data_IF_997998888808
#
_entry.id   IF_997998888808
#
_cell.length_a   1.000
_cell.length_b   1.000
_cell.length_c   1.000
_cell.angle_alpha   90.00
_cell.angle_beta   90.00
_cell.angle_gamma   90.00
#
_symmetry.space_group_name_H-M   'P 1'
#
loop_
_entity.id
_entity.type
_entity.pdbx_description
1 polymer ?
#
# COMPACT_ATOMS: atom_id res chain seq x y z
N UNK A 1 -13.70 -8.88 10.40
CA UNK A 1 -13.31 -8.16 11.93
C UNK A 1 -11.70 -8.19 12.12
N UNK A 2 -11.35 -9.41 11.91
CA UNK A 2 -10.07 -9.98 11.97
C UNK A 2 -9.13 -9.07 10.97
N UNK A 3 -9.60 -9.44 9.67
CA UNK A 3 -8.49 -9.01 8.69
C UNK A 3 -8.92 -7.54 8.45
N UNK A 4 -9.86 -6.72 8.96
CA UNK A 4 -9.82 -5.18 9.10
C UNK A 4 -8.55 -4.84 10.06
N UNK A 5 -8.75 -5.47 11.52
CA UNK A 5 -7.90 -5.28 12.52
C UNK A 5 -6.23 -5.68 11.92
N UNK A 6 -6.17 -6.62 11.18
CA UNK A 6 -4.87 -6.95 10.46
C UNK A 6 -4.44 -6.06 9.55
N UNK A 7 -4.97 -5.07 8.73
CA UNK A 7 -4.93 -4.34 7.46
C UNK A 7 -4.53 -3.18 8.39
N UNK A 8 -5.26 -2.70 9.39
CA UNK A 8 -4.78 -1.40 10.03
C UNK A 8 -3.84 -1.66 10.66
N UNK A 9 -3.52 -2.58 11.43
CA UNK A 9 -1.99 -3.45 12.18
C UNK A 9 -0.55 -2.90 11.12
N UNK A 10 -1.05 -3.35 9.92
CA UNK A 10 -0.14 -2.92 8.88
C UNK A 10 0.27 -1.87 8.69
N UNK A 11 -0.74 -0.52 8.55
CA UNK A 11 -0.71 0.69 8.29
C UNK A 11 0.09 1.11 9.66
N UNK A 12 -0.13 0.84 10.77
CA UNK A 12 0.22 1.35 11.95
C UNK A 12 1.55 0.94 12.16
N UNK A 13 1.77 -0.54 11.89
CA UNK A 13 3.21 -0.97 11.91
C UNK A 13 4.29 0.15 11.14
N UNK A 14 4.20 0.46 9.62
CA UNK A 14 4.69 0.98 9.17
C UNK A 14 4.71 2.86 9.56
N UNK A 15 3.39 2.88 10.15
CA UNK A 15 3.54 4.75 10.89
C UNK A 15 4.45 4.68 11.97
N UNK A 16 4.68 3.77 12.89
CA UNK A 16 5.32 3.57 14.27
C UNK A 16 6.96 3.64 13.40
N UNK A 17 7.38 3.06 12.23
CA UNK A 17 8.97 3.58 11.75
C UNK A 17 9.44 4.57 11.39
N UNK A 18 10.59 4.87 11.56
CA UNK A 18 10.86 6.29 10.60
C UNK A 18 11.17 6.08 9.56
N UNK A 19 10.42 7.35 8.63
CA UNK A 19 10.28 7.47 7.11
C UNK A 19 11.71 6.57 6.48
N UNK A 20 12.33 7.03 6.74
CA UNK A 20 13.68 6.32 6.39
C UNK A 20 13.55 5.17 6.74
N UNK A 21 13.07 4.21 7.39
CA UNK A 21 13.60 2.96 7.74
C UNK A 21 13.16 2.05 6.12
N UNK A 22 14.50 1.17 6.51
CA UNK A 22 14.41 0.48 5.19
C UNK A 22 13.62 -1.02 5.32
N UNK A 23 13.00 -1.57 4.17
CA UNK A 23 11.88 -2.58 4.94
C UNK A 23 12.24 -3.47 3.68
N UNK A 24 13.09 -4.30 3.60
CA UNK A 24 13.24 -5.45 2.49
C UNK A 24 12.21 -5.62 2.07
N UNK A 25 12.11 -7.04 0.94
CA UNK A 25 10.65 -7.97 0.25
C UNK A 25 10.51 -9.10 1.23
N UNK A 26 11.22 -9.72 2.22
CA UNK A 26 11.35 -10.07 3.19
C UNK A 26 10.08 -9.50 3.94
N UNK A 27 10.68 -9.12 4.76
CA UNK A 27 10.00 -8.44 5.60
C UNK A 27 8.78 -7.43 5.42
N UNK A 28 8.57 -7.21 4.51
CA UNK A 28 7.42 -6.56 3.54
C UNK A 28 6.15 -7.98 3.14
N UNK A 29 6.87 -9.04 2.89
CA UNK A 29 6.25 -10.04 2.68
C UNK A 29 5.61 -10.92 4.04
N UNK A 30 6.58 -10.83 4.75
CA UNK A 30 5.89 -10.56 6.39
C UNK A 30 4.75 -9.92 6.85
N UNK A 31 5.13 -8.89 7.13
CA UNK A 31 3.97 -7.73 7.16
C UNK A 31 2.77 -7.71 6.81
N UNK A 32 2.53 -8.28 5.47
CA UNK A 32 1.29 -8.39 4.60
C UNK A 32 0.88 -10.11 4.72
N UNK A 33 1.58 -10.72 5.39
CA UNK A 33 1.24 -11.85 5.74
C UNK A 33 0.92 -13.15 4.41
N UNK A 34 1.93 -12.56 3.45
CA UNK A 34 2.09 -12.87 1.97
C UNK A 34 3.16 -13.86 1.52
N UNK A 35 3.66 -14.46 0.73
CA UNK A 35 4.93 -14.68 0.24
C UNK A 35 5.38 -13.73 -0.10
N UNK A 36 6.90 -14.11 -0.58
CA UNK A 36 7.21 -12.90 -1.64
C UNK A 36 7.21 -12.70 -3.12
N UNK A 37 6.74 -13.71 -4.02
CA UNK A 37 6.21 -13.44 -5.05
C UNK A 37 4.73 -12.90 -5.08
N UNK A 38 4.30 -12.80 -4.31
CA UNK A 38 3.17 -11.83 -4.06
C UNK A 38 3.85 -10.06 -3.92
N UNK A 39 4.48 -10.20 -3.38
CA UNK A 39 5.01 -8.80 -2.93
C UNK A 39 5.67 -8.23 -4.32
N UNK A 40 6.36 -8.91 -5.31
CA UNK A 40 6.88 -9.08 -6.56
C UNK A 40 5.31 -8.33 -7.54
N UNK A 41 4.66 -9.43 -7.33
CA UNK A 41 3.70 -9.08 -7.93
C UNK A 41 2.64 -7.66 -7.99
N UNK A 42 2.61 -7.74 -6.90
CA UNK A 42 2.12 -6.50 -6.16
C UNK A 42 2.61 -5.04 -6.72
N UNK A 43 4.12 -4.96 -6.81
CA UNK A 43 4.68 -3.90 -7.55
C UNK A 43 4.27 -3.81 -8.81
N UNK A 44 4.55 -4.93 -9.79
CA UNK A 44 4.42 -5.10 -11.00
C UNK A 44 2.72 -4.45 -11.54
N UNK A 45 1.66 -4.57 -10.54
CA UNK A 45 0.63 -4.48 -10.61
C UNK A 45 0.70 -2.94 -10.03
N UNK A 46 1.39 -2.16 -9.81
CA UNK A 46 1.17 -0.82 -8.99
C UNK A 46 0.72 -0.48 -7.72
N UNK A 47 -0.16 -1.68 -7.10
CA UNK A 47 0.03 -1.82 -5.64
C UNK A 47 0.65 -1.83 -4.57
N UNK A 48 2.06 -1.88 -5.13
CA UNK A 48 3.48 -1.26 -4.68
C UNK A 48 3.74 -0.56 -4.90
N UNK A 49 4.86 0.67 -4.50
CA UNK A 49 5.55 1.88 -5.16
C UNK A 49 6.78 0.67 -5.68
N UNK A 50 7.27 1.38 -6.85
CA UNK A 50 9.38 0.72 -7.01
C UNK A 50 9.84 0.74 -5.95
N UNK A 51 10.61 0.00 -6.07
CA UNK A 51 11.28 -0.89 -4.93
C UNK A 51 12.87 0.33 -5.66
N UNK A 52 13.82 0.31 -4.63
CA UNK A 52 14.96 0.46 -4.47
C UNK A 52 15.78 -0.69 -4.64
N UNK A 53 17.04 -0.45 -5.11
CA UNK A 53 18.05 -1.77 -5.11
C UNK A 53 18.98 -1.20 -4.35
N UNK A 54 19.02 -1.61 -3.15
CA UNK A 54 20.00 -2.31 -1.95
C UNK A 54 20.90 -3.32 -2.05
N UNK A 55 22.65 -3.10 -2.25
CA UNK A 55 23.24 -4.65 -2.35
C UNK A 55 22.59 -5.41 -3.26
N UNK A 56 21.51 -5.58 -4.28
CA UNK A 56 21.27 -6.31 -5.18
C UNK A 56 19.97 -6.68 -4.81
N UNK A 57 19.22 -6.19 -3.62
CA UNK A 57 18.24 -6.41 -3.34
C UNK A 57 16.77 -5.38 -3.48
N UNK A 58 15.79 -5.89 -3.80
CA UNK A 58 14.65 -4.96 -3.75
C UNK A 58 14.81 -4.53 -2.30
N UNK A 59 14.57 -2.97 -2.14
CA UNK A 59 13.82 -2.52 -0.73
C UNK A 59 13.20 -1.36 -0.79
N UNK A 60 12.38 -0.98 0.50
CA UNK A 60 11.66 0.19 0.40
C UNK A 60 11.68 1.18 1.23
N UNK A 61 11.70 2.19 1.96
CA UNK A 61 11.68 3.28 2.69
C UNK A 61 9.85 3.14 3.19
N UNK A 62 9.75 3.10 4.89
CA UNK A 62 8.48 3.51 5.37
C UNK A 62 7.33 4.20 4.59
N UNK A 63 8.45 5.35 4.52
CA UNK A 63 7.97 6.76 3.82
C UNK A 63 7.33 6.50 2.78
N UNK A 64 8.29 5.93 1.74
CA UNK A 64 7.62 5.46 0.28
C UNK A 64 6.29 4.71 0.49
N UNK A 65 6.13 3.60 1.22
CA UNK A 65 4.99 2.88 1.10
C UNK A 65 4.07 3.64 1.59
N UNK A 66 3.82 4.32 2.70
CA UNK A 66 3.00 5.15 4.03
C UNK A 66 1.91 5.99 2.29
N UNK A 67 2.96 6.95 2.03
CA UNK A 67 2.94 7.64 0.40
C UNK A 67 2.00 7.13 -0.84
N UNK A 68 2.36 6.34 -0.94
CA UNK A 68 1.94 4.99 -2.08
C UNK A 68 0.15 4.78 -1.52
N UNK A 69 0.70 3.96 -0.12
CA UNK A 69 -0.66 3.81 0.03
C UNK A 69 -2.18 4.72 0.81
N UNK A 70 -1.78 5.76 0.71
CA UNK A 70 -1.98 6.84 1.13
C UNK A 70 -2.61 7.39 -0.02
N UNK A 71 -1.91 7.71 -1.43
CA UNK A 71 -2.22 8.17 -2.91
C UNK A 71 -3.63 6.80 -3.23
N UNK A 72 -3.31 5.85 -2.91
CA UNK A 72 -4.20 4.54 -3.83
C UNK A 72 -5.12 4.94 -2.78
N UNK A 73 -5.50 4.95 -1.26
CA UNK A 73 -6.70 5.33 -1.09
C UNK A 73 -7.45 6.51 -1.43
N UNK A 74 -6.84 7.57 -1.48
CA UNK A 74 -7.68 8.92 -2.29
C UNK A 74 -7.98 8.60 -3.67
N UNK A 75 -7.20 8.47 -4.52
CA UNK A 75 -7.46 7.98 -5.46
C UNK A 75 -8.61 6.98 -5.87
N UNK A 76 -9.09 6.10 -4.72
CA UNK A 76 -10.27 5.51 -4.37
C UNK A 76 -11.18 5.72 -4.34
N UNK A 77 -10.66 7.25 -3.43
CA UNK A 77 -12.45 7.98 -2.53
C UNK A 77 -13.07 9.02 -3.70
N UNK A 78 -11.71 8.98 -4.36
CA UNK A 78 -12.10 10.08 -5.32
C UNK A 78 -13.15 9.39 -6.43
N UNK A 79 -12.68 8.26 -7.11
CA UNK A 79 -13.55 7.87 -7.80
C UNK A 79 -15.17 7.48 -7.37
N UNK A 80 -14.90 6.74 -6.33
CA UNK A 80 -15.92 6.65 -5.17
C UNK A 80 -16.88 7.75 -5.72
N UNK A 81 -16.71 9.19 -5.38
CA UNK A 81 -16.80 10.72 -5.17
C UNK A 81 -17.63 10.48 -6.94
N UNK A 82 -17.03 10.38 -7.50
CA UNK A 82 -17.32 10.53 -9.28
C UNK A 82 -18.65 9.60 -9.23
N UNK A 83 -18.14 8.50 -8.80
CA UNK A 83 -19.61 7.50 -9.49
C UNK A 83 -20.45 7.99 -8.98
N UNK A 84 -20.75 8.75 -7.08
CA UNK A 84 -21.97 9.27 -6.84
C UNK A 84 -22.52 9.95 -7.61
N UNK A 85 -21.85 11.19 -7.60
CA UNK A 85 -22.12 12.32 -8.17
C UNK A 85 -22.61 11.92 -9.71
N UNK A 86 -22.14 10.91 -10.84
CA UNK A 86 -22.90 10.62 -12.19
C UNK A 86 -24.28 10.22 -11.77
N UNK A 87 -24.36 9.12 -10.54
CA UNK A 87 -25.19 8.61 -9.83
C UNK A 87 -26.63 9.22 -9.46
N UNK A 88 -26.47 10.26 -8.74
CA UNK A 88 -26.70 11.55 -8.52
C UNK A 88 -27.80 12.24 -9.58
N UNK A 89 -26.82 12.19 -10.85
CA UNK A 89 -27.54 12.91 -11.84
C UNK A 89 -28.13 12.81 -13.08
N UNK A 90 -27.73 11.12 -12.93
CA UNK A 90 -29.52 10.22 -14.03
C UNK A 90 -30.59 10.26 -12.95
N UNK A 91 -29.98 10.07 -11.79
CA UNK A 91 -31.42 10.14 -10.97
C UNK A 91 -32.45 11.56 -10.83
N UNK A 92 -31.23 12.02 -11.19
CA UNK A 92 -32.23 14.00 -10.97
C UNK A 92 -32.91 14.33 -12.46
#
# INVERSE_FOLDING_TARGET
MEMEVKSIGVIKDLAELPQGAIISEEALAKMFMRHQVSIKRAVERKELPPSIRLFGEPVWTAGALIAHLENRLRMAADEQTKLEKRIGNLTA
#
